data_IF_834686358978
#
_entry.id   IF_834686358978
#
_cell.length_a   1.000
_cell.length_b   1.000
_cell.length_c   1.000
_cell.angle_alpha   90.00
_cell.angle_beta   90.00
_cell.angle_gamma   90.00
#
_symmetry.space_group_name_H-M   'P 1'
#
loop_
_entity.id
_entity.type
_entity.pdbx_description
1 polymer ?
#
# COMPACT_ATOMS: atom_id res chain seq x y z
N UNK A 1 10.72 1.78 3.90
CA UNK A 1 11.47 2.88 3.24
C UNK A 1 10.07 3.83 2.59
N UNK A 2 10.36 5.15 2.21
CA UNK A 2 9.48 6.13 1.88
C UNK A 2 9.56 5.78 0.08
N UNK A 3 8.47 5.62 -0.63
CA UNK A 3 8.45 5.68 -2.47
C UNK A 3 6.95 6.68 -3.11
N UNK A 4 7.23 6.96 -3.76
CA UNK A 4 6.35 7.47 -4.63
C UNK A 4 5.89 6.77 -5.46
N UNK A 5 4.63 6.81 -5.78
CA UNK A 5 4.16 5.49 -6.35
C UNK A 5 2.68 6.04 -7.28
N UNK A 6 2.52 6.16 -8.33
CA UNK A 6 1.89 6.96 -9.32
C UNK A 6 1.64 8.45 -8.70
N UNK A 7 2.89 9.25 -8.04
CA UNK A 7 2.65 10.65 -7.46
C UNK A 7 1.76 10.80 -5.99
N UNK A 8 1.70 9.51 -5.18
CA UNK A 8 1.19 9.22 -3.83
C UNK A 8 2.60 8.98 -3.18
N UNK A 9 2.50 9.31 -2.26
CA UNK A 9 3.83 9.15 -0.94
C UNK A 9 3.41 8.09 -0.55
N UNK A 10 4.12 6.78 -0.32
CA UNK A 10 3.87 5.71 -0.05
C UNK A 10 4.84 5.56 1.11
N UNK A 11 4.51 4.55 2.10
CA UNK A 11 5.36 3.76 2.83
C UNK A 11 5.44 2.29 2.34
N UNK A 12 6.80 1.64 2.19
CA UNK A 12 7.02 -0.04 2.20
C UNK A 12 6.47 0.08 3.66
N UNK A 13 6.12 -1.31 3.42
CA UNK A 13 6.41 -1.98 5.13
C UNK A 13 5.45 -3.70 4.84
N UNK A 14 5.37 -4.27 5.94
CA UNK A 14 4.74 -5.59 5.85
C UNK A 14 3.65 -5.50 6.86
N UNK A 15 2.65 -6.37 6.29
CA UNK A 15 1.38 -6.67 7.03
C UNK A 15 1.47 -8.11 6.88
N UNK A 16 0.97 -8.47 8.07
CA UNK A 16 0.42 -9.49 8.21
C UNK A 16 -0.57 -10.30 8.34
N UNK A 17 -1.27 -11.12 6.90
CA UNK A 17 -2.64 -11.78 6.96
C UNK A 17 -2.64 -13.02 6.56
N UNK A 18 -3.65 -13.77 7.30
CA UNK A 18 -3.60 -15.41 7.20
C UNK A 18 -2.14 -15.97 7.56
N UNK A 19 -1.63 -15.45 8.68
CA UNK A 19 -0.53 -16.27 9.11
C UNK A 19 1.00 -15.94 8.37
N UNK A 20 0.68 -15.19 7.27
CA UNK A 20 1.83 -14.87 6.20
C UNK A 20 1.81 -12.72 6.27
N UNK A 21 3.49 -12.76 6.39
CA UNK A 21 3.71 -11.51 5.94
C UNK A 21 3.94 -10.87 4.71
N UNK A 22 2.67 -9.99 4.44
CA UNK A 22 2.96 -9.62 2.57
C UNK A 22 3.75 -7.84 2.96
N UNK A 23 4.24 -8.01 1.52
CA UNK A 23 4.51 -6.42 1.19
C UNK A 23 3.73 -5.57 1.38
N UNK A 24 3.53 -4.59 1.70
CA UNK A 24 2.29 -3.44 1.25
C UNK A 24 3.17 -1.79 0.94
N UNK A 25 2.15 -1.50 0.51
CA UNK A 25 2.31 0.44 0.39
C UNK A 25 1.33 0.90 1.07
N UNK A 26 1.38 1.22 2.14
CA UNK A 26 0.63 1.97 3.19
C UNK A 26 0.99 3.48 2.35
N UNK A 27 -0.17 3.92 2.47
CA UNK A 27 -0.94 5.32 1.88
C UNK A 27 -0.59 6.55 3.10
N UNK A 28 0.39 7.55 3.20
CA UNK A 28 0.96 8.26 3.76
C UNK A 28 -0.12 9.78 3.90
N UNK A 29 -0.53 10.13 2.86
CA UNK A 29 -1.54 11.43 3.33
C UNK A 29 -2.67 10.79 2.73
N UNK A 30 -3.37 11.02 3.95
CA UNK A 30 -5.16 10.37 3.34
C UNK A 30 -6.27 11.02 2.84
N UNK A 31 -5.76 12.48 2.37
CA UNK A 31 -5.86 12.87 0.98
C UNK A 31 -6.29 12.28 -0.52
N UNK A 32 -5.14 11.73 -0.30
CA UNK A 32 -5.28 10.63 -1.96
C UNK A 32 -5.81 9.56 -2.11
N UNK A 33 -7.19 9.37 -0.74
CA UNK A 33 -7.19 7.89 -0.82
C UNK A 33 -8.50 7.46 -1.71
N UNK A 34 -8.92 8.40 -2.68
CA UNK A 34 -9.71 8.43 -3.53
C UNK A 34 -9.26 8.15 -4.65
N UNK A 35 -7.85 8.78 -4.82
CA UNK A 35 -7.22 8.06 -5.94
C UNK A 35 -6.62 6.58 -5.80
N UNK A 36 -6.04 6.22 -4.71
CA UNK A 36 -5.24 5.16 -3.82
C UNK A 36 -6.69 3.99 -4.29
N UNK A 37 -7.76 4.55 -4.79
CA UNK A 37 -8.86 3.09 -5.45
C UNK A 37 -8.97 2.91 -6.61
N UNK A 38 -7.81 4.04 -7.29
CA UNK A 38 -7.86 3.44 -8.49
C UNK A 38 -6.53 2.60 -8.69
N UNK A 39 -6.05 2.47 -7.73
CA UNK A 39 -4.34 1.54 -7.73
C UNK A 39 -4.55 0.25 -6.94
N UNK A 40 -6.19 -0.20 -6.61
CA UNK A 40 -5.88 -1.44 -5.84
C UNK A 40 -5.51 -1.41 -4.22
N UNK A 41 -5.57 -0.05 -3.80
CA UNK A 41 -5.85 -0.09 -2.44
C UNK A 41 -7.18 -0.27 -1.82
N UNK A 42 -7.05 -1.17 -0.71
CA UNK A 42 -7.70 -1.40 0.18
C UNK A 42 -7.85 -1.10 1.76
N UNK A 43 -8.38 -1.33 2.21
CA UNK A 43 -8.85 -0.83 3.79
C UNK A 43 -8.91 -1.82 5.02
N UNK A 44 -7.62 -2.77 4.95
CA UNK A 44 -7.71 -3.43 6.04
C UNK A 44 -8.03 -3.69 7.79
N UNK A 45 -7.96 -2.19 7.68
CA UNK A 45 -8.38 -1.40 9.25
C UNK A 45 -8.48 -0.09 8.87
N UNK A 46 -9.43 0.62 9.85
CA UNK A 46 -9.63 1.63 9.46
C UNK A 46 -8.60 2.91 9.45
N UNK A 47 -8.48 3.62 8.50
CA UNK A 47 -7.47 4.48 8.31
C UNK A 47 -6.48 4.27 7.62
N UNK A 48 -6.40 2.25 7.48
CA UNK A 48 -4.99 2.39 7.14
C UNK A 48 -5.64 1.49 5.17
N UNK A 49 -4.85 2.55 4.57
CA UNK A 49 -5.24 2.42 2.89
C UNK A 49 -3.80 1.88 2.80
N UNK A 50 -3.96 0.62 2.20
CA UNK A 50 -2.61 -0.30 1.30
C UNK A 50 -3.11 -0.92 0.49
N UNK A 51 -1.93 -0.82 -0.73
CA UNK A 51 -1.70 -1.97 -1.76
C UNK A 51 -0.93 -3.11 -1.32
N UNK A 52 -1.61 -4.28 -1.27
CA UNK A 52 -0.15 -5.41 -1.45
C UNK A 52 0.65 -5.45 -2.31
N UNK A 53 1.78 -5.68 -2.31
CA UNK A 53 2.70 -5.75 -3.53
C UNK A 53 3.25 -7.36 -3.71
N UNK A 54 2.62 -7.32 -5.68
CA UNK A 54 2.86 -8.39 -6.10
C UNK A 54 4.14 -8.81 -6.12
N UNK A 55 4.35 -10.30 -6.31
CA UNK A 55 6.25 -10.54 -6.64
C UNK A 55 7.04 -9.56 -7.73
N UNK A 56 5.98 -9.43 -8.70
CA UNK A 56 6.03 -8.68 -10.19
C UNK A 56 6.87 -7.08 -9.45
N UNK A 57 6.00 -6.91 -8.80
CA UNK A 57 6.29 -5.17 -8.29
C UNK A 57 7.26 -5.30 -7.16
N UNK A 58 7.63 -6.36 -6.61
CA UNK A 58 8.87 -6.21 -5.36
C UNK A 58 9.79 -5.93 -6.66
N UNK A 59 10.36 -6.97 -7.78
CA UNK A 59 11.25 -6.87 -8.53
C UNK A 59 12.12 -5.63 -9.34
N UNK A 60 10.87 -4.70 -9.37
CA UNK A 60 10.94 -3.26 -9.85
C UNK A 60 12.08 -2.27 -8.89
#
# INVERSE_FOLDING_TARGET
MIVEFHGMKCRCSTYRTNGEDKNILTLLNAKDWEKSLQYDFTEPQYGLWCHFLTEEEMML
#
